data_IF_610567996002
#
_entry.id   IF_610567996002
#
_cell.length_a   1.000
_cell.length_b   1.000
_cell.length_c   1.000
_cell.angle_alpha   90.00
_cell.angle_beta   90.00
_cell.angle_gamma   90.00
#
_symmetry.space_group_name_H-M   'P 1'
#
loop_
_entity.id
_entity.type
_entity.pdbx_description
1 polymer ?
2 non-polymer ?
3 non-polymer ?
4 water ?
#
# COMPACT_ATOMS: atom_id res chain seq x y z
N UNK A 1 -21.53 8.05 13.19
CA UNK A 1 -20.97 6.71 12.90
C UNK A 1 -20.83 5.88 14.17
N UNK A 2 -20.93 4.55 14.06
CA UNK A 2 -20.79 3.65 15.22
C UNK A 2 -19.32 3.49 15.60
N UNK A 3 -19.02 2.68 16.61
CA UNK A 3 -17.63 2.44 17.01
C UNK A 3 -16.96 1.74 15.83
N UNK A 4 -15.62 1.87 15.71
CA UNK A 4 -14.87 1.25 14.62
C UNK A 4 -15.19 -0.24 14.38
N UNK A 5 -15.09 -1.06 15.43
CA UNK A 5 -15.38 -2.50 15.28
C UNK A 5 -16.79 -2.75 14.80
N UNK A 6 -17.74 -1.96 15.28
CA UNK A 6 -19.11 -2.17 14.83
C UNK A 6 -19.28 -1.76 13.37
N UNK A 7 -18.59 -0.71 12.94
CA UNK A 7 -18.67 -0.30 11.53
C UNK A 7 -18.05 -1.38 10.65
N UNK A 8 -16.91 -1.93 11.09
CA UNK A 8 -16.27 -2.99 10.31
C UNK A 8 -17.26 -4.15 10.10
N UNK A 9 -17.94 -4.55 11.16
CA UNK A 9 -18.89 -5.66 11.03
C UNK A 9 -20.00 -5.28 10.06
N UNK A 10 -20.54 -4.08 10.21
CA UNK A 10 -21.59 -3.62 9.30
C UNK A 10 -21.12 -3.70 7.85
N UNK A 11 -19.86 -3.34 7.62
CA UNK A 11 -19.31 -3.38 6.28
C UNK A 11 -19.28 -4.81 5.72
N UNK A 12 -18.92 -5.81 6.53
CA UNK A 12 -18.93 -7.19 6.03
C UNK A 12 -20.35 -7.60 5.72
N UNK A 13 -21.28 -7.23 6.59
CA UNK A 13 -22.70 -7.54 6.39
C UNK A 13 -23.23 -6.95 5.09
N UNK A 14 -22.91 -5.69 4.84
CA UNK A 14 -23.38 -5.02 3.65
C UNK A 14 -22.69 -5.48 2.37
N UNK A 15 -21.39 -5.78 2.43
CA UNK A 15 -20.66 -6.22 1.24
C UNK A 15 -20.69 -7.73 0.97
N UNK A 16 -21.04 -8.53 1.97
CA UNK A 16 -21.02 -9.99 1.86
C UNK A 16 -19.59 -10.44 1.59
N UNK A 17 -18.63 -9.69 2.10
CA UNK A 17 -17.23 -10.04 1.90
C UNK A 17 -16.48 -9.95 3.22
N UNK A 18 -15.19 -10.30 3.20
CA UNK A 18 -14.36 -10.20 4.39
C UNK A 18 -13.64 -8.86 4.39
N UNK A 19 -13.52 -8.28 5.58
CA UNK A 19 -12.79 -7.04 5.77
C UNK A 19 -11.63 -7.43 6.68
N UNK A 20 -10.44 -6.89 6.41
CA UNK A 20 -9.28 -7.18 7.23
C UNK A 20 -8.80 -5.80 7.65
N UNK A 21 -8.54 -5.60 8.93
CA UNK A 21 -8.15 -4.27 9.37
C UNK A 21 -7.25 -4.18 10.58
N UNK A 22 -6.34 -3.21 10.55
CA UNK A 22 -5.47 -2.96 11.67
C UNK A 22 -5.33 -1.45 11.80
N UNK A 23 -5.40 -0.95 13.04
CA UNK A 23 -5.21 0.47 13.33
C UNK A 23 -4.07 0.43 14.33
N UNK A 24 -2.96 1.10 14.02
CA UNK A 24 -1.77 1.02 14.87
C UNK A 24 -1.09 2.38 15.07
N UNK A 25 -0.60 2.65 16.29
CA UNK A 25 0.13 3.89 16.54
C UNK A 25 1.44 3.76 15.72
N UNK A 26 1.71 4.75 14.87
CA UNK A 26 2.89 4.70 14.02
C UNK A 26 4.18 4.77 14.81
N UNK A 27 4.21 5.64 15.81
CA UNK A 27 5.42 5.81 16.61
C UNK A 27 5.78 4.59 17.46
N UNK A 28 4.80 3.97 18.09
CA UNK A 28 5.11 2.85 18.98
C UNK A 28 4.71 1.46 18.53
N UNK A 29 3.77 1.36 17.60
CA UNK A 29 3.29 0.04 17.19
C UNK A 29 2.10 -0.46 18.01
N UNK A 30 1.59 0.37 18.93
CA UNK A 30 0.45 -0.05 19.74
C UNK A 30 -0.72 -0.41 18.83
N UNK A 31 -1.25 -1.62 18.97
CA UNK A 31 -2.40 -2.02 18.15
C UNK A 31 -3.70 -1.59 18.83
N UNK A 32 -4.48 -0.73 18.17
CA UNK A 32 -5.75 -0.26 18.72
C UNK A 32 -6.94 -1.10 18.29
N UNK A 33 -7.02 -1.40 17.00
CA UNK A 33 -8.11 -2.20 16.43
C UNK A 33 -7.49 -3.30 15.58
N UNK A 34 -8.04 -4.50 15.68
CA UNK A 34 -7.53 -5.62 14.90
C UNK A 34 -8.72 -6.51 14.56
N UNK A 35 -8.99 -6.64 13.26
CA UNK A 35 -10.11 -7.47 12.81
C UNK A 35 -9.59 -8.30 11.66
N UNK A 36 -9.68 -9.63 11.80
CA UNK A 36 -9.16 -10.58 10.81
C UNK A 36 -7.75 -10.16 10.44
N UNK A 37 -7.03 -9.67 11.43
CA UNK A 37 -5.68 -9.17 11.20
C UNK A 37 -4.63 -10.21 10.83
N UNK A 38 -4.91 -11.48 11.08
CA UNK A 38 -3.97 -12.53 10.74
C UNK A 38 -4.49 -13.36 9.58
N UNK A 39 -5.54 -12.87 8.93
CA UNK A 39 -6.06 -13.57 7.78
C UNK A 39 -5.43 -13.00 6.51
N UNK A 40 -5.31 -13.82 5.48
CA UNK A 40 -4.70 -13.41 4.21
C UNK A 40 -5.66 -12.61 3.31
N UNK A 41 -5.11 -11.61 2.65
CA UNK A 41 -5.84 -10.76 1.72
C UNK A 41 -4.92 -10.40 0.57
N UNK A 42 -5.48 -10.28 -0.64
CA UNK A 42 -4.63 -9.92 -1.79
C UNK A 42 -4.11 -8.50 -1.54
N UNK A 43 -2.80 -8.32 -1.69
CA UNK A 43 -2.20 -7.00 -1.48
C UNK A 43 -2.56 -6.01 -2.58
N UNK A 44 -2.87 -6.55 -3.76
CA UNK A 44 -3.12 -5.74 -4.94
C UNK A 44 -2.06 -4.62 -5.03
N UNK A 45 -2.41 -3.43 -5.50
CA UNK A 45 -1.40 -2.38 -5.67
C UNK A 45 -0.70 -1.87 -4.41
N UNK A 46 -1.13 -2.28 -3.23
CA UNK A 46 -0.44 -1.77 -2.06
C UNK A 46 0.99 -2.32 -1.98
N UNK A 47 1.30 -3.37 -2.74
CA UNK A 47 2.64 -3.94 -2.69
C UNK A 47 3.68 -2.93 -3.18
N UNK A 48 3.24 -1.93 -3.93
CA UNK A 48 4.17 -0.94 -4.47
C UNK A 48 4.92 -0.15 -3.40
N UNK A 49 4.31 0.01 -2.22
CA UNK A 49 5.01 0.71 -1.15
C UNK A 49 6.18 -0.16 -0.64
N UNK A 50 5.93 -1.45 -0.40
CA UNK A 50 6.98 -2.34 0.08
C UNK A 50 8.08 -2.45 -0.97
N UNK A 51 7.67 -2.48 -2.23
CA UNK A 51 8.61 -2.55 -3.35
C UNK A 51 9.64 -1.42 -3.25
N UNK A 52 9.15 -0.18 -3.09
CA UNK A 52 10.07 0.95 -3.03
C UNK A 52 10.87 0.99 -1.72
N UNK A 53 10.38 0.31 -0.69
CA UNK A 53 11.15 0.23 0.54
C UNK A 53 12.37 -0.63 0.23
N UNK A 54 12.18 -1.68 -0.58
CA UNK A 54 13.30 -2.56 -0.94
C UNK A 54 14.30 -1.80 -1.84
N UNK A 55 13.79 -0.93 -2.70
CA UNK A 55 14.66 -0.14 -3.58
C UNK A 55 15.48 0.84 -2.74
N UNK A 56 14.83 1.48 -1.78
CA UNK A 56 15.55 2.42 -0.93
C UNK A 56 16.61 1.68 -0.10
N UNK A 57 16.35 0.42 0.26
CA UNK A 57 17.35 -0.32 1.03
C UNK A 57 18.60 -0.50 0.17
N UNK A 58 18.39 -0.75 -1.13
CA UNK A 58 19.51 -0.90 -2.04
C UNK A 58 20.27 0.40 -2.20
N UNK A 59 19.55 1.52 -2.21
CA UNK A 59 20.21 2.83 -2.33
C UNK A 59 21.07 3.06 -1.08
N UNK A 60 20.51 2.76 0.09
CA UNK A 60 21.22 2.93 1.36
C UNK A 60 22.51 2.13 1.40
N UNK A 61 22.46 0.94 0.80
CA UNK A 61 23.61 0.04 0.78
C UNK A 61 24.62 0.41 -0.31
N UNK A 62 24.26 1.38 -1.16
CA UNK A 62 25.17 1.80 -2.21
C UNK A 62 25.08 0.93 -3.45
N UNK A 63 24.05 0.08 -3.53
CA UNK A 63 23.86 -0.79 -4.68
C UNK A 63 22.87 -0.21 -5.69
N UNK A 64 22.35 0.97 -5.38
CA UNK A 64 21.38 1.62 -6.26
C UNK A 64 21.44 3.13 -6.04
N UNK A 65 20.95 3.90 -7.01
CA UNK A 65 20.90 5.36 -6.88
C UNK A 65 19.51 5.76 -7.37
N UNK A 66 18.84 6.65 -6.65
CA UNK A 66 17.54 7.08 -7.13
C UNK A 66 17.75 7.89 -8.41
N UNK A 67 18.96 8.41 -8.62
CA UNK A 67 19.24 9.18 -9.83
C UNK A 67 19.43 8.32 -11.09
N UNK A 68 19.81 7.06 -10.92
CA UNK A 68 20.11 6.20 -12.06
C UNK A 68 18.97 6.13 -13.08
N UNK A 69 19.28 6.46 -14.33
CA UNK A 69 18.27 6.43 -15.37
C UNK A 69 18.13 5.08 -16.01
N UNK A 70 16.91 4.55 -16.04
CA UNK A 70 16.64 3.26 -16.65
C UNK A 70 15.95 3.50 -18.01
N UNK A 71 16.49 2.91 -19.07
CA UNK A 71 15.88 3.08 -20.38
C UNK A 71 15.14 1.79 -20.70
N UNK A 72 13.90 1.90 -21.14
CA UNK A 72 13.14 0.70 -21.43
C UNK A 72 12.49 0.81 -22.81
N UNK A 73 11.85 -0.27 -23.23
CA UNK A 73 11.22 -0.34 -24.54
C UNK A 73 9.71 -0.47 -24.45
N UNK A 74 9.02 -0.17 -25.55
CA UNK A 74 7.57 -0.26 -25.56
C UNK A 74 7.11 -1.67 -25.22
N UNK A 75 7.87 -2.67 -25.69
CA UNK A 75 7.55 -4.06 -25.43
C UNK A 75 7.59 -4.40 -23.94
N UNK A 76 8.20 -3.53 -23.15
CA UNK A 76 8.31 -3.74 -21.71
C UNK A 76 7.09 -3.23 -20.96
N UNK A 77 6.27 -2.44 -21.62
CA UNK A 77 5.10 -1.87 -20.95
C UNK A 77 3.95 -2.84 -20.75
N UNK A 78 3.31 -2.74 -19.60
CA UNK A 78 2.12 -3.55 -19.32
C UNK A 78 0.94 -2.61 -19.10
N UNK A 79 -0.22 -3.22 -18.88
CA UNK A 79 -1.47 -2.47 -18.70
C UNK A 79 -1.37 -1.38 -17.64
N UNK A 80 -1.70 -0.15 -18.05
CA UNK A 80 -1.73 1.04 -17.19
C UNK A 80 -0.34 1.57 -16.81
N UNK A 81 0.17 2.43 -17.68
CA UNK A 81 1.49 3.03 -17.55
C UNK A 81 1.36 4.51 -17.92
N UNK A 82 0.54 5.27 -17.16
CA UNK A 82 0.35 6.69 -17.46
C UNK A 82 1.60 7.53 -17.49
N UNK A 83 2.57 7.18 -16.66
CA UNK A 83 3.79 7.95 -16.63
C UNK A 83 4.83 7.33 -17.54
N UNK A 84 5.09 6.03 -17.34
CA UNK A 84 6.13 5.35 -18.10
C UNK A 84 5.93 5.33 -19.61
N UNK A 85 4.68 5.32 -20.08
CA UNK A 85 4.48 5.32 -21.53
C UNK A 85 4.93 6.64 -22.17
N UNK A 86 5.15 7.66 -21.34
CA UNK A 86 5.57 8.95 -21.88
C UNK A 86 7.08 9.11 -21.95
N UNK A 87 7.83 8.11 -21.52
CA UNK A 87 9.28 8.25 -21.52
C UNK A 87 10.05 7.15 -22.21
N UNK A 88 9.50 6.66 -23.33
CA UNK A 88 10.17 5.63 -24.08
C UNK A 88 11.43 6.16 -24.70
N UNK A 89 11.44 7.46 -25.00
CA UNK A 89 12.59 8.07 -25.63
C UNK A 89 13.68 8.48 -24.65
N UNK A 90 13.28 8.98 -23.48
CA UNK A 90 14.26 9.48 -22.51
C UNK A 90 14.49 8.70 -21.23
N UNK A 91 13.69 7.66 -20.99
CA UNK A 91 13.86 6.88 -19.78
C UNK A 91 13.37 7.58 -18.53
N UNK A 92 13.47 6.88 -17.41
CA UNK A 92 13.07 7.40 -16.11
C UNK A 92 14.10 7.01 -15.06
N UNK A 93 14.31 7.88 -14.08
CA UNK A 93 15.24 7.54 -13.03
C UNK A 93 14.54 6.56 -12.10
N UNK A 94 15.33 5.83 -11.32
CA UNK A 94 14.77 4.88 -10.36
C UNK A 94 13.82 5.63 -9.43
N UNK A 95 14.25 6.80 -8.96
CA UNK A 95 13.40 7.58 -8.06
C UNK A 95 12.09 7.96 -8.76
N UNK A 96 12.18 8.34 -10.02
CA UNK A 96 10.96 8.69 -10.78
C UNK A 96 10.06 7.47 -10.92
N UNK A 97 10.67 6.31 -11.10
CA UNK A 97 9.89 5.09 -11.22
C UNK A 97 9.11 4.82 -9.91
N UNK A 98 9.74 5.00 -8.74
CA UNK A 98 9.03 4.79 -7.48
C UNK A 98 7.92 5.80 -7.31
N UNK A 99 8.17 7.04 -7.70
CA UNK A 99 7.14 8.08 -7.59
C UNK A 99 5.96 7.68 -8.49
N UNK A 100 6.26 7.19 -9.67
CA UNK A 100 5.18 6.78 -10.58
C UNK A 100 4.44 5.54 -10.09
N UNK A 101 5.18 4.56 -9.57
CA UNK A 101 4.55 3.33 -9.06
C UNK A 101 3.66 3.63 -7.85
N UNK A 102 4.15 4.46 -6.94
CA UNK A 102 3.36 4.75 -5.74
C UNK A 102 2.28 5.82 -5.93
N UNK A 103 2.64 6.96 -6.54
CA UNK A 103 1.66 8.05 -6.68
C UNK A 103 0.67 7.94 -7.82
N UNK A 104 0.97 7.13 -8.83
CA UNK A 104 0.08 6.96 -9.98
C UNK A 104 -0.29 5.48 -10.22
N UNK A 105 0.32 4.60 -9.46
CA UNK A 105 0.15 3.13 -9.54
C UNK A 105 0.49 2.68 -10.97
N UNK A 106 1.54 3.30 -11.51
CA UNK A 106 2.03 2.97 -12.85
C UNK A 106 2.57 1.53 -12.78
N UNK A 107 1.96 0.62 -13.54
CA UNK A 107 2.39 -0.79 -13.47
C UNK A 107 3.71 -1.14 -14.13
N UNK A 108 4.03 -0.48 -15.24
CA UNK A 108 5.30 -0.76 -15.89
C UNK A 108 6.42 -0.25 -15.01
N UNK A 109 6.20 0.88 -14.34
CA UNK A 109 7.24 1.41 -13.45
C UNK A 109 7.44 0.38 -12.32
N UNK A 110 6.36 -0.17 -11.78
CA UNK A 110 6.48 -1.16 -10.71
C UNK A 110 7.27 -2.37 -11.18
N UNK A 111 6.99 -2.84 -12.40
CA UNK A 111 7.68 -4.03 -12.91
C UNK A 111 9.15 -3.77 -13.16
N UNK A 112 9.49 -2.58 -13.63
CA UNK A 112 10.89 -2.23 -13.87
C UNK A 112 11.63 -2.26 -12.53
N UNK A 113 11.02 -1.68 -11.49
CA UNK A 113 11.61 -1.67 -10.14
C UNK A 113 11.72 -3.08 -9.57
N UNK A 114 10.66 -3.88 -9.79
CA UNK A 114 10.62 -5.24 -9.29
C UNK A 114 11.82 -6.03 -9.84
N UNK A 115 12.16 -5.83 -11.11
CA UNK A 115 13.27 -6.53 -11.69
C UNK A 115 14.56 -6.14 -10.98
N UNK A 116 14.70 -4.87 -10.60
CA UNK A 116 15.92 -4.43 -9.90
C UNK A 116 16.13 -5.05 -8.52
N UNK A 117 15.06 -5.55 -7.90
CA UNK A 117 15.22 -6.15 -6.58
C UNK A 117 15.12 -7.68 -6.60
N UNK A 118 15.21 -8.27 -7.79
CA UNK A 118 15.15 -9.71 -7.87
C UNK A 118 13.79 -10.32 -8.16
N UNK A 119 12.87 -9.51 -8.71
CA UNK A 119 11.54 -10.01 -9.01
C UNK A 119 10.71 -10.28 -7.78
N UNK A 120 9.52 -10.88 -7.94
CA UNK A 120 8.63 -11.20 -6.82
C UNK A 120 9.37 -11.98 -5.72
N UNK A 121 10.24 -12.91 -6.12
CA UNK A 121 10.99 -13.72 -5.15
C UNK A 121 11.97 -12.87 -4.37
N UNK A 122 12.60 -11.94 -5.08
CA UNK A 122 13.57 -11.03 -4.46
C UNK A 122 12.86 -10.13 -3.45
N UNK A 123 11.68 -9.64 -3.80
CA UNK A 123 10.94 -8.77 -2.88
C UNK A 123 10.48 -9.58 -1.67
N UNK A 124 10.06 -10.81 -1.89
CA UNK A 124 9.64 -11.67 -0.79
C UNK A 124 10.83 -11.95 0.14
N UNK A 125 12.02 -12.12 -0.42
CA UNK A 125 13.20 -12.39 0.41
C UNK A 125 13.51 -11.13 1.23
N UNK A 126 13.35 -9.95 0.64
CA UNK A 126 13.57 -8.70 1.36
C UNK A 126 12.59 -8.63 2.56
N UNK A 127 11.33 -9.02 2.33
CA UNK A 127 10.35 -9.01 3.41
C UNK A 127 10.81 -9.95 4.52
N UNK A 128 11.30 -11.13 4.14
CA UNK A 128 11.77 -12.08 5.14
C UNK A 128 12.94 -11.48 5.94
N UNK A 129 13.79 -10.70 5.27
CA UNK A 129 14.95 -10.06 5.93
C UNK A 129 14.58 -8.99 6.94
N UNK A 130 13.43 -8.33 6.79
CA UNK A 130 13.04 -7.33 7.76
C UNK A 130 12.08 -7.93 8.80
N UNK A 131 11.92 -9.25 8.76
CA UNK A 131 11.09 -9.90 9.74
C UNK A 131 9.64 -10.15 9.45
N UNK A 132 9.25 -10.00 8.19
CA UNK A 132 7.87 -10.27 7.80
C UNK A 132 7.92 -11.67 7.19
N UNK A 133 7.36 -12.65 7.90
CA UNK A 133 7.41 -14.04 7.43
C UNK A 133 6.08 -14.47 6.82
N UNK A 134 5.19 -13.51 6.57
CA UNK A 134 3.88 -13.81 6.02
C UNK A 134 3.63 -13.26 4.60
N UNK A 135 3.87 -11.96 4.44
CA UNK A 135 3.64 -11.30 3.16
C UNK A 135 4.46 -11.94 2.06
N UNK A 136 3.83 -12.16 0.91
CA UNK A 136 4.51 -12.76 -0.22
C UNK A 136 4.09 -12.18 -1.56
N UNK A 137 5.06 -11.91 -2.44
CA UNK A 137 4.74 -11.44 -3.77
C UNK A 137 5.17 -12.61 -4.66
N UNK A 138 4.30 -13.01 -5.57
CA UNK A 138 4.59 -14.16 -6.43
C UNK A 138 4.54 -13.85 -7.91
N UNK A 139 3.78 -12.81 -8.26
CA UNK A 139 3.61 -12.45 -9.66
C UNK A 139 3.93 -10.98 -9.94
N UNK A 140 3.99 -10.65 -11.22
CA UNK A 140 4.30 -9.30 -11.66
C UNK A 140 3.05 -8.43 -11.68
N UNK A 141 3.26 -7.12 -11.79
CA UNK A 141 2.24 -6.07 -11.71
C UNK A 141 0.86 -6.23 -12.24
N UNK A 142 0.72 -6.83 -13.42
CA UNK A 142 -0.62 -6.97 -13.94
C UNK A 142 -1.25 -8.36 -13.86
N UNK A 143 -0.70 -9.22 -13.00
CA UNK A 143 -1.23 -10.58 -12.82
C UNK A 143 -1.51 -10.83 -11.34
N UNK A 144 -0.90 -10.02 -10.49
CA UNK A 144 -1.06 -10.18 -9.05
C UNK A 144 -2.41 -9.73 -8.46
N UNK A 145 -3.30 -9.21 -9.31
CA UNK A 145 -4.61 -8.75 -8.84
C UNK A 145 -5.76 -9.74 -9.08
N UNK A 146 -5.43 -10.95 -9.52
CA UNK A 146 -6.45 -11.96 -9.81
C UNK A 146 -7.36 -12.34 -8.62
N UNK A 147 -6.78 -12.37 -7.41
CA UNK A 147 -7.53 -12.67 -6.20
C UNK A 147 -8.37 -13.94 -6.19
N UNK A 148 -7.81 -15.05 -6.63
CA UNK A 148 -8.57 -16.29 -6.62
C UNK A 148 -8.83 -16.74 -5.19
N UNK A 149 -10.04 -17.23 -4.89
CA UNK A 149 -10.25 -17.66 -3.50
C UNK A 149 -9.34 -18.85 -3.14
N UNK A 150 -8.79 -18.81 -1.93
CA UNK A 150 -7.90 -19.87 -1.49
C UNK A 150 -6.47 -19.78 -2.02
N UNK A 151 -6.21 -18.82 -2.90
CA UNK A 151 -4.88 -18.63 -3.50
C UNK A 151 -4.04 -17.76 -2.56
N UNK A 152 -2.92 -18.31 -2.09
CA UNK A 152 -2.03 -17.59 -1.17
C UNK A 152 -1.06 -16.64 -1.88
N UNK A 153 -1.00 -16.72 -3.20
CA UNK A 153 -0.08 -15.85 -3.93
C UNK A 153 -0.42 -14.38 -3.77
N UNK A 154 0.63 -13.56 -3.72
CA UNK A 154 0.47 -12.12 -3.65
C UNK A 154 -0.44 -11.65 -2.53
N UNK A 155 -0.24 -12.20 -1.33
CA UNK A 155 -1.10 -11.82 -0.20
C UNK A 155 -0.28 -11.29 0.96
N UNK A 156 -0.97 -10.64 1.89
CA UNK A 156 -0.36 -10.15 3.12
C UNK A 156 -1.45 -10.34 4.18
N UNK A 157 -1.19 -9.93 5.41
CA UNK A 157 -2.26 -9.94 6.42
C UNK A 157 -2.27 -8.51 6.93
N UNK A 158 -3.38 -8.06 7.51
CA UNK A 158 -3.37 -6.67 7.99
C UNK A 158 -2.25 -6.40 9.00
N UNK A 159 -2.06 -7.34 9.92
CA UNK A 159 -1.03 -7.20 10.96
C UNK A 159 0.37 -7.19 10.35
N UNK A 160 0.62 -8.07 9.39
CA UNK A 160 1.93 -8.15 8.75
C UNK A 160 2.24 -6.88 7.99
N UNK A 161 1.26 -6.43 7.21
CA UNK A 161 1.48 -5.23 6.43
C UNK A 161 1.71 -3.99 7.30
N UNK A 162 0.92 -3.84 8.34
CA UNK A 162 1.08 -2.71 9.23
C UNK A 162 2.47 -2.72 9.87
N UNK A 163 2.88 -3.89 10.37
CA UNK A 163 4.19 -4.01 11.01
C UNK A 163 5.32 -3.70 10.04
N UNK A 164 5.17 -4.17 8.80
CA UNK A 164 6.19 -3.94 7.79
C UNK A 164 6.28 -2.48 7.39
N UNK A 165 5.13 -1.82 7.23
CA UNK A 165 5.16 -0.41 6.87
C UNK A 165 5.79 0.37 8.01
N UNK A 166 5.41 0.03 9.25
CA UNK A 166 6.01 0.73 10.37
C UNK A 166 7.53 0.53 10.38
N UNK A 167 7.99 -0.68 10.10
CA UNK A 167 9.44 -0.94 10.06
C UNK A 167 10.15 -0.09 9.00
N UNK A 168 9.55 0.02 7.83
CA UNK A 168 10.15 0.80 6.74
C UNK A 168 10.18 2.30 7.05
N UNK A 169 9.10 2.78 7.62
CA UNK A 169 8.97 4.20 7.91
C UNK A 169 9.63 4.72 9.16
N UNK A 170 9.84 3.86 10.17
CA UNK A 170 10.37 4.36 11.43
C UNK A 170 11.45 3.60 12.19
N UNK A 171 11.73 2.35 11.80
CA UNK A 171 12.67 1.52 12.57
C UNK A 171 14.15 1.77 12.35
N UNK A 172 14.48 2.70 11.47
CA UNK A 172 15.87 3.01 11.18
C UNK A 172 16.58 1.88 10.44
N UNK A 173 15.79 0.99 9.83
CA UNK A 173 16.35 -0.08 9.01
C UNK A 173 16.75 0.66 7.72
N UNK A 174 15.96 1.66 7.35
CA UNK A 174 16.26 2.50 6.20
C UNK A 174 16.90 3.77 6.76
N UNK A 175 17.72 4.44 5.98
CA UNK A 175 18.36 5.67 6.42
C UNK A 175 17.30 6.75 6.66
N UNK A 176 17.67 7.79 7.38
CA UNK A 176 16.75 8.89 7.64
C UNK A 176 16.20 9.44 6.33
N UNK A 177 17.09 9.70 5.39
CA UNK A 177 16.64 10.25 4.10
C UNK A 177 15.69 9.30 3.40
N UNK A 178 15.99 8.00 3.44
CA UNK A 178 15.11 7.04 2.76
C UNK A 178 13.74 6.95 3.43
N UNK A 179 13.70 6.98 4.76
CA UNK A 179 12.42 6.93 5.46
C UNK A 179 11.59 8.16 5.05
N UNK A 180 12.25 9.32 4.96
CA UNK A 180 11.55 10.55 4.60
C UNK A 180 11.02 10.51 3.18
N UNK A 181 11.78 9.88 2.31
CA UNK A 181 11.41 9.73 0.92
C UNK A 181 10.18 8.81 0.77
N UNK A 182 10.17 7.68 1.48
CA UNK A 182 9.06 6.72 1.37
C UNK A 182 7.79 7.38 1.86
N UNK A 183 7.94 8.14 2.92
CA UNK A 183 6.78 8.85 3.47
C UNK A 183 6.26 9.88 2.47
N UNK A 184 7.17 10.66 1.88
CA UNK A 184 6.75 11.69 0.94
C UNK A 184 6.02 11.08 -0.27
N UNK A 185 6.50 9.93 -0.78
CA UNK A 185 5.81 9.31 -1.90
C UNK A 185 4.37 8.96 -1.54
N UNK A 186 4.15 8.47 -0.31
CA UNK A 186 2.80 8.15 0.13
C UNK A 186 1.96 9.43 0.30
N UNK A 187 2.59 10.48 0.80
CA UNK A 187 1.88 11.75 0.96
C UNK A 187 1.47 12.25 -0.43
N UNK A 188 2.32 12.00 -1.43
CA UNK A 188 2.06 12.47 -2.79
C UNK A 188 1.10 11.63 -3.66
N UNK A 189 0.45 10.63 -3.08
CA UNK A 189 -0.47 9.82 -3.89
C UNK A 189 -1.46 10.69 -4.66
N UNK A 190 -1.53 10.49 -5.97
CA UNK A 190 -2.46 11.25 -6.80
C UNK A 190 -3.75 10.48 -7.09
N UNK A 191 -3.73 9.17 -6.87
CA UNK A 191 -4.91 8.35 -7.17
C UNK A 191 -6.04 8.51 -6.16
N UNK A 192 -5.72 8.47 -4.87
CA UNK A 192 -6.75 8.57 -3.85
C UNK A 192 -6.53 9.72 -2.86
N UNK A 193 -5.27 10.13 -2.69
CA UNK A 193 -4.96 11.21 -1.77
C UNK A 193 -5.83 12.46 -1.83
N UNK A 194 -5.87 13.15 -2.97
CA UNK A 194 -6.69 14.37 -3.08
C UNK A 194 -8.17 14.13 -2.78
N UNK A 195 -8.70 13.00 -3.26
CA UNK A 195 -10.10 12.64 -3.02
C UNK A 195 -10.34 12.46 -1.51
N UNK A 196 -9.46 11.72 -0.85
CA UNK A 196 -9.62 11.52 0.59
C UNK A 196 -9.55 12.88 1.32
N UNK A 197 -8.64 13.75 0.93
CA UNK A 197 -8.56 15.05 1.60
C UNK A 197 -9.86 15.85 1.45
N UNK A 198 -10.51 15.71 0.29
CA UNK A 198 -11.74 16.44 0.02
C UNK A 198 -12.86 16.05 0.96
N UNK A 199 -12.81 14.83 1.50
CA UNK A 199 -13.85 14.39 2.42
C UNK A 199 -13.38 14.28 3.87
N UNK A 200 -12.12 14.65 4.14
CA UNK A 200 -11.64 14.60 5.52
C UNK A 200 -11.89 15.93 6.22
N UNK A 201 -12.24 15.91 7.52
CA UNK A 201 -12.46 17.18 8.23
C UNK A 201 -11.12 17.90 8.26
N UNK A 202 -11.15 19.22 8.41
CA UNK A 202 -9.94 19.99 8.48
C UNK A 202 -9.08 19.47 9.65
N UNK A 203 -7.77 19.44 9.46
CA UNK A 203 -6.87 19.00 10.51
C UNK A 203 -6.41 17.56 10.43
N UNK A 204 -7.02 16.77 9.55
CA UNK A 204 -6.61 15.38 9.44
C UNK A 204 -5.58 15.14 8.33
N UNK A 205 -4.48 14.53 8.73
CA UNK A 205 -3.34 14.17 7.88
C UNK A 205 -3.69 12.88 7.13
N UNK A 206 -3.28 12.77 5.87
CA UNK A 206 -3.45 11.53 5.11
C UNK A 206 -2.27 11.30 4.15
N UNK A 207 -1.76 10.06 4.14
CA UNK A 207 -0.72 9.62 3.21
C UNK A 207 -1.27 8.22 2.89
N UNK A 208 -1.12 7.74 1.67
CA UNK A 208 -1.71 6.45 1.35
C UNK A 208 -1.27 5.81 0.06
N UNK A 209 -1.59 4.53 -0.07
CA UNK A 209 -1.44 3.79 -1.31
C UNK A 209 -2.66 2.86 -1.34
N UNK A 210 -3.44 2.93 -2.41
CA UNK A 210 -4.62 2.09 -2.53
C UNK A 210 -4.44 1.06 -3.64
N UNK A 211 -5.36 0.09 -3.71
CA UNK A 211 -5.28 -0.92 -4.73
C UNK A 211 -6.62 -1.60 -4.90
N UNK A 212 -6.74 -2.35 -5.98
CA UNK A 212 -7.98 -3.07 -6.24
C UNK A 212 -7.69 -4.26 -7.14
N UNK A 213 -8.56 -5.26 -7.08
CA UNK A 213 -8.36 -6.45 -7.90
C UNK A 213 -9.68 -7.17 -8.15
N UNK A 214 -9.59 -8.40 -8.60
CA UNK A 214 -10.78 -9.19 -8.90
C UNK A 214 -11.58 -9.64 -7.68
N UNK A 215 -12.79 -10.11 -7.94
CA UNK A 215 -13.65 -10.61 -6.87
C UNK A 215 -13.81 -9.61 -5.73
N UNK A 216 -13.82 -8.33 -6.11
CA UNK A 216 -14.00 -7.26 -5.14
C UNK A 216 -12.77 -6.85 -4.34
N UNK A 217 -11.62 -7.44 -4.63
CA UNK A 217 -10.41 -7.09 -3.87
C UNK A 217 -10.20 -5.57 -3.84
N UNK A 218 -9.90 -5.06 -2.65
CA UNK A 218 -9.68 -3.63 -2.48
C UNK A 218 -8.71 -3.49 -1.32
N UNK A 219 -7.87 -2.46 -1.36
CA UNK A 219 -6.97 -2.32 -0.23
C UNK A 219 -6.45 -0.91 -0.08
N UNK A 220 -6.13 -0.55 1.16
CA UNK A 220 -5.52 0.75 1.39
C UNK A 220 -4.58 0.65 2.58
N UNK A 221 -3.38 1.20 2.42
CA UNK A 221 -2.41 1.27 3.52
C UNK A 221 -2.25 2.77 3.67
N UNK A 222 -2.42 3.28 4.87
CA UNK A 222 -2.40 4.72 5.06
C UNK A 222 -1.88 5.16 6.38
N UNK A 223 -1.55 6.45 6.44
CA UNK A 223 -1.15 7.10 7.68
C UNK A 223 -2.25 8.16 7.88
N UNK A 224 -2.78 8.22 9.10
CA UNK A 224 -3.88 9.12 9.40
C UNK A 224 -3.78 9.69 10.80
N UNK A 225 -4.25 10.91 10.95
CA UNK A 225 -4.22 11.48 12.29
C UNK A 225 -4.69 12.90 12.35
N UNK A 226 -5.17 13.31 13.54
CA UNK A 226 -5.64 14.69 13.73
C UNK A 226 -4.42 15.57 13.99
N UNK A 227 -4.65 16.88 14.08
CA UNK A 227 -3.57 17.83 14.31
C UNK A 227 -2.49 17.73 13.26
N UNK A 228 -2.92 17.41 12.03
CA UNK A 228 -2.01 17.31 10.90
C UNK A 228 -0.79 16.44 11.15
N UNK A 229 -0.99 15.36 11.89
CA UNK A 229 0.11 14.46 12.23
C UNK A 229 -0.19 13.03 11.77
N UNK A 230 0.84 12.33 11.30
CA UNK A 230 0.71 10.92 10.84
C UNK A 230 0.73 10.08 12.12
N UNK A 231 -0.36 10.15 12.87
CA UNK A 231 -0.44 9.45 14.14
C UNK A 231 -0.57 7.94 14.06
N UNK A 232 -1.39 7.45 13.15
CA UNK A 232 -1.58 6.01 13.07
C UNK A 232 -1.49 5.45 11.68
N UNK A 233 -1.11 4.17 11.62
CA UNK A 233 -1.07 3.44 10.38
C UNK A 233 -2.43 2.74 10.39
N UNK A 234 -3.15 2.80 9.27
CA UNK A 234 -4.42 2.11 9.16
C UNK A 234 -4.31 1.29 7.89
N UNK A 235 -4.53 -0.02 8.02
CA UNK A 235 -4.47 -0.93 6.89
C UNK A 235 -5.84 -1.60 6.79
N UNK A 236 -6.49 -1.49 5.63
CA UNK A 236 -7.80 -2.12 5.42
C UNK A 236 -7.81 -2.86 4.08
N UNK A 237 -8.19 -4.14 4.10
CA UNK A 237 -8.31 -4.90 2.85
C UNK A 237 -9.71 -5.47 2.81
N UNK A 238 -10.24 -5.63 1.61
CA UNK A 238 -11.56 -6.24 1.42
C UNK A 238 -11.34 -7.37 0.43
N UNK A 239 -12.05 -8.48 0.58
CA UNK A 239 -11.92 -9.55 -0.41
C UNK A 239 -13.22 -10.33 -0.52
N UNK A 240 -13.42 -10.94 -1.68
CA UNK A 240 -14.59 -11.78 -1.96
C UNK A 240 -15.97 -11.15 -1.70
N UNK A 241 -16.16 -10.00 -2.31
CA UNK A 241 -17.44 -9.28 -2.25
C UNK A 241 -17.78 -8.97 -3.71
N UNK A 242 -19.05 -9.13 -4.10
CA UNK A 242 -19.48 -8.84 -5.48
C UNK A 242 -19.83 -7.36 -5.63
N UNK A 243 -19.60 -6.57 -4.57
CA UNK A 243 -19.95 -5.14 -4.59
C UNK A 243 -19.28 -4.21 -5.61
N UNK A 244 -20.02 -3.20 -6.03
CA UNK A 244 -19.51 -2.20 -6.97
C UNK A 244 -18.31 -1.50 -6.32
N UNK A 245 -17.43 -0.95 -7.15
CA UNK A 245 -16.29 -0.23 -6.61
C UNK A 245 -16.77 0.94 -5.73
N UNK A 246 -17.85 1.60 -6.14
CA UNK A 246 -18.36 2.74 -5.36
C UNK A 246 -18.74 2.33 -3.95
N UNK A 247 -19.37 1.17 -3.80
CA UNK A 247 -19.77 0.73 -2.47
C UNK A 247 -18.60 0.25 -1.62
N UNK A 248 -17.62 -0.37 -2.26
CA UNK A 248 -16.44 -0.79 -1.51
C UNK A 248 -15.75 0.48 -1.01
N UNK A 249 -15.70 1.51 -1.85
CA UNK A 249 -15.07 2.78 -1.45
C UNK A 249 -15.87 3.39 -0.30
N UNK A 250 -17.19 3.38 -0.41
CA UNK A 250 -18.04 3.93 0.63
C UNK A 250 -17.88 3.24 1.98
N UNK A 251 -17.76 1.91 1.97
CA UNK A 251 -17.61 1.16 3.20
C UNK A 251 -16.26 1.46 3.86
N UNK A 252 -15.21 1.55 3.05
CA UNK A 252 -13.91 1.87 3.61
C UNK A 252 -13.95 3.28 4.21
N UNK A 253 -14.57 4.22 3.51
CA UNK A 253 -14.70 5.59 4.02
C UNK A 253 -15.49 5.57 5.33
N UNK A 254 -16.50 4.69 5.41
CA UNK A 254 -17.30 4.58 6.62
C UNK A 254 -16.48 4.11 7.82
N UNK A 255 -15.53 3.19 7.59
CA UNK A 255 -14.67 2.72 8.67
C UNK A 255 -13.81 3.92 9.08
N UNK A 256 -13.34 4.69 8.09
CA UNK A 256 -12.54 5.87 8.38
C UNK A 256 -13.34 6.86 9.20
N UNK A 257 -14.62 7.05 8.85
CA UNK A 257 -15.47 7.97 9.58
C UNK A 257 -15.61 7.53 11.05
N UNK A 258 -15.75 6.21 11.27
CA UNK A 258 -15.89 5.69 12.62
C UNK A 258 -14.61 5.96 13.39
N UNK A 259 -13.45 5.81 12.74
CA UNK A 259 -12.18 6.08 13.41
C UNK A 259 -12.10 7.54 13.81
N UNK A 260 -12.45 8.43 12.87
CA UNK A 260 -12.42 9.87 13.08
C UNK A 260 -13.30 10.34 14.23
N UNK A 261 -14.54 9.84 14.25
CA UNK A 261 -15.50 10.19 15.29
C UNK A 261 -15.18 9.59 16.66
N UNK A 262 -14.39 8.52 16.69
CA UNK A 262 -14.03 7.85 17.94
C UNK A 262 -12.53 7.60 17.97
N UNK A 263 -11.76 8.68 17.87
CA UNK A 263 -10.30 8.59 17.82
C UNK A 263 -9.55 8.25 19.10
N UNK A 264 -10.00 8.78 20.23
CA UNK A 264 -9.32 8.58 21.50
C UNK A 264 -9.60 7.27 22.22
N UNK A 265 -8.96 6.21 21.76
CA UNK A 265 -9.13 4.90 22.36
C UNK A 265 -7.77 4.39 22.79
X LIG B 1 -7.68 -1.42 -13.39
X LIG B 1 -8.58 -0.51 -14.17
X LIG B 1 -8.41 -1.87 -12.16
X LIG B 1 -6.49 -0.21 -12.71
X LIG B 1 -5.50 -0.94 -11.79
X LIG B 1 -6.21 -1.52 -10.64
X LIG B 1 -5.52 -1.93 -9.58
X LIG B 1 -5.76 0.48 -13.86
X LIG B 1 -7.28 0.84 -11.90
X LIG B 1 -6.38 1.81 -11.27
X LIG B 1 -5.94 1.75 -9.99
X LIG B 1 -5.21 2.72 -9.79
X LIG B 1 -5.13 3.46 -10.90
X LIG B 1 -5.87 2.90 -11.84
X LIG B 1 -4.78 -2.06 -12.53
X LIG B 1 -5.16 -3.22 -12.43
X LIG B 1 -3.78 -1.82 -13.21
X LIG B 1 -4.03 -1.74 -9.38
X LIG B 1 -3.49 -1.93 -8.10
X LIG B 1 -4.24 -2.23 -7.17
X LIG C 1 -17.87 14.96 10.40
X LIG C 1 -18.00 16.50 10.29
X LIG C 1 -16.74 17.19 10.74
X LIG C 1 -16.36 16.75 12.12
X LIG C 1 -16.26 15.20 12.17
X LIG C 1 -15.94 14.74 13.56
X LIG C 1 -18.30 16.83 8.90
X LIG C 1 -16.99 18.62 10.66
X LIG C 1 -17.50 14.60 11.76
X LIG C 1 -17.02 15.06 14.44
X LIG C 1 -16.85 14.56 9.51
X LIG C 1 -15.12 17.31 12.50
X LIG C 1 -15.98 11.70 6.68
X LIG C 1 -16.97 12.78 6.22
X LIG C 1 -16.78 13.94 7.20
X LIG C 1 -17.07 13.45 8.60
X LIG C 1 -16.16 12.34 8.98
X LIG C 1 -16.44 11.75 10.38
X LIG C 1 -16.10 10.58 5.84
X LIG C 1 -16.68 13.20 4.90
X LIG C 1 -17.69 14.97 6.84
X LIG C 1 -16.28 11.28 8.03
X LIG C 1 -17.82 11.27 10.40
X LIG C 1 -14.97 9.67 5.98
X LIG C 1 -13.98 10.02 4.90
X LIG C 1 -12.83 9.05 5.11
X LIG C 1 -12.12 8.84 3.79
X LIG C 1 -11.06 7.78 3.85
X LIG C 1 -10.26 7.54 5.08
X LIG C 1 -9.24 6.44 5.00
X LIG C 1 -9.89 5.10 5.43
X LIG C 1 -8.93 4.01 5.97
X LIG C 1 -7.44 4.32 5.90
X LIG C 1 -7.15 5.73 6.39
X LIG C 1 -8.01 6.84 5.81
X LIG D 1 -14.72 8.93 -0.64
X LIG D 1 -14.00 7.63 -0.80
X LIG D 1 -12.56 7.47 -0.43
X LIG D 1 -11.99 6.08 -0.64
X LIG D 1 -11.28 5.61 0.62
X LIG D 1 -10.29 4.42 0.46
X LIG D 1 -10.10 3.87 -0.95
X LIG D 1 -10.07 4.97 -2.01
X LIG D 1 -11.12 6.08 -1.87
#
# INVERSE_FOLDING_TARGET
SPQPLEQIKLSESQLSGRVGMIEMDLASGRTLTAWRADERFPMVSTFKVVLCGAVLARVDAGDEQLERKIHYRQQDLVDYSPVSEKHLADGMTVGELCAAAITMSDNSAANLLLATVGGPAGLTAFLRQIGDNVTRLDRWATELNEALPGDARDTTTPASMAATLRKLLTSQRLSARSQRQLLQWMVDDRVAGPLIRSVLPAGWFIADKTGAGERGARGIVALLGPNNKAERIVVIYLRDTPASMAERNQQIAGIGAALIEHWQR
TBE S1 O12 O13 C2 C3 N4 C5 C20 C14 N15 N16 N17 C18 C19 C9 O10 O11 C6 C7 O8
MA4 C1 C2 C3 C4 C5 C6 O2 O3 O5 O6 O1 O4 C10 C20 C30 C40 C50 C60 O10 O20 O30 O50 O60 C11 C21 C31 C41 C51 C61 C12 C22 C32 C42 C52 C62
MA4 C41 C51 C61 C12 C22 C32 C42 C52 C62
#
